data_IF_152182138421
#
_entry.id   IF_152182138421
#
_cell.length_a   1.000
_cell.length_b   1.000
_cell.length_c   1.000
_cell.angle_alpha   90.00
_cell.angle_beta   90.00
_cell.angle_gamma   90.00
#
_symmetry.space_group_name_H-M   'P 1'
#
loop_
_entity.id
_entity.type
_entity.pdbx_description
1 polymer ?
#
# COMPACT_ATOMS: atom_id res chain seq x y z
N UNK A 1 -49.91 -44.65 29.73
CA UNK A 1 -49.33 -44.12 30.53
C UNK A 1 -49.43 -42.86 28.77
N UNK A 2 -49.70 -41.86 28.80
CA UNK A 2 -49.07 -40.92 29.10
C UNK A 2 -47.90 -40.27 28.45
N UNK A 3 -47.66 -39.07 27.41
CA UNK A 3 -48.31 -37.62 27.48
C UNK A 3 -48.45 -37.57 25.93
N UNK A 4 -49.21 -36.75 25.22
CA UNK A 4 -49.37 -35.73 24.49
C UNK A 4 -48.27 -34.42 25.04
N UNK A 5 -47.95 -34.15 23.78
CA UNK A 5 -46.37 -32.95 23.95
C UNK A 5 -47.32 -31.59 22.68
N UNK A 6 -47.63 -30.58 23.59
CA UNK A 6 -47.93 -29.69 23.06
C UNK A 6 -47.02 -28.75 22.43
N UNK A 7 -47.81 -27.93 21.18
CA UNK A 7 -47.19 -27.20 20.25
C UNK A 7 -46.48 -25.90 20.54
N UNK A 8 -44.99 -25.52 20.62
CA UNK A 8 -44.35 -24.66 20.80
C UNK A 8 -44.05 -23.95 19.10
N UNK A 9 -44.53 -22.90 18.85
CA UNK A 9 -43.67 -22.08 17.94
C UNK A 9 -42.61 -21.43 18.35
N UNK A 10 -41.24 -21.89 17.73
CA UNK A 10 -40.51 -21.07 17.89
C UNK A 10 -40.36 -20.27 16.40
N UNK A 11 -40.30 -19.00 16.66
CA UNK A 11 -39.71 -18.44 15.05
C UNK A 11 -38.30 -18.47 15.44
N UNK A 12 -37.51 -19.28 14.19
CA UNK A 12 -36.11 -19.16 13.84
C UNK A 12 -35.84 -17.43 13.59
N UNK A 13 -35.54 -17.07 14.00
CA UNK A 13 -34.58 -15.82 13.62
C UNK A 13 -33.70 -16.36 13.01
N UNK A 14 -33.64 -16.38 11.58
CA UNK A 14 -32.87 -16.35 10.17
C UNK A 14 -31.71 -14.91 10.81
N UNK A 15 -30.58 -15.35 11.06
CA UNK A 15 -29.47 -14.15 11.24
C UNK A 15 -29.27 -14.22 10.15
N UNK A 16 -29.06 -13.45 8.52
CA UNK A 16 -28.54 -13.93 7.55
C UNK A 16 -27.42 -12.65 7.59
N UNK A 17 -26.00 -13.56 7.64
CA UNK A 17 -24.69 -12.83 6.93
C UNK A 17 -24.93 -12.18 6.31
N UNK A 18 -24.61 -10.61 6.64
CA UNK A 18 -24.64 -9.47 5.65
C UNK A 18 -22.84 -9.55 5.98
N UNK A 19 -21.87 -9.78 5.25
CA UNK A 19 -20.52 -9.80 4.97
C UNK A 19 -20.30 -8.71 4.49
N UNK A 20 -19.34 -7.67 5.16
CA UNK A 20 -19.26 -5.95 4.99
C UNK A 20 -17.99 -6.25 3.84
N UNK A 21 -18.53 -7.13 2.77
CA UNK A 21 -17.12 -6.86 1.66
C UNK A 21 -16.69 -5.54 1.97
N UNK A 22 -15.57 -5.28 2.61
CA UNK A 22 -14.91 -3.76 2.74
C UNK A 22 -14.28 -3.64 1.09
N UNK A 23 -14.87 -2.43 0.47
CA UNK A 23 -14.41 -2.33 -1.04
C UNK A 23 -13.22 -1.30 -0.51
N UNK A 24 -11.87 -2.01 -1.14
CA UNK A 24 -10.80 -1.62 -0.66
C UNK A 24 -10.73 -0.45 -2.12
N UNK A 25 -10.58 0.72 -1.58
CA UNK A 25 -10.18 1.87 -2.56
C UNK A 25 -9.54 1.09 -3.54
N UNK A 26 -9.67 1.59 -4.73
CA UNK A 26 -8.05 1.47 -5.74
C UNK A 26 -6.95 2.30 -5.61
N UNK A 27 -5.82 1.98 -4.71
CA UNK A 27 -5.20 2.77 -4.32
C UNK A 27 -4.66 3.72 -6.05
N UNK A 28 -4.44 4.85 -5.72
CA UNK A 28 -4.44 5.94 -6.66
C UNK A 28 -3.01 5.38 -7.18
N UNK A 29 -2.73 5.05 -8.61
CA UNK A 29 -1.54 4.70 -9.19
C UNK A 29 -0.36 6.28 -8.75
N UNK A 30 0.72 5.31 -8.08
CA UNK A 30 1.91 6.33 -7.28
C UNK A 30 2.49 6.11 -8.80
N UNK A 31 3.54 7.57 -9.24
CA UNK A 31 4.13 7.52 -10.17
C UNK A 31 5.23 6.69 -10.17
N UNK A 32 6.06 5.92 -10.93
CA UNK A 32 6.82 4.89 -11.10
C UNK A 32 8.30 5.37 -10.95
N UNK A 33 8.20 6.93 -11.97
CA UNK A 33 9.39 7.87 -12.29
C UNK A 33 10.06 6.74 -13.63
N UNK A 34 11.64 7.11 -13.97
CA UNK A 34 12.48 6.63 -14.55
C UNK A 34 12.96 5.21 -13.99
N UNK A 35 11.99 4.58 -13.01
CA UNK A 35 12.58 3.35 -12.13
C UNK A 35 12.48 2.46 -13.43
N UNK A 36 13.40 0.91 -13.78
CA UNK A 36 12.64 0.05 -14.01
C UNK A 36 11.22 -1.03 -14.14
N UNK A 37 10.62 -1.25 -14.63
CA UNK A 37 8.87 -2.07 -14.08
C UNK A 37 8.94 -2.38 -13.19
N UNK A 38 9.90 -3.79 -13.16
CA UNK A 38 10.39 -4.54 -11.90
C UNK A 38 10.47 -4.19 -10.84
N UNK A 39 10.70 -2.32 -10.34
CA UNK A 39 10.75 -2.06 -8.90
C UNK A 39 9.25 -1.50 -8.65
N UNK A 40 8.93 -2.20 -7.33
CA UNK A 40 8.06 -1.53 -7.15
C UNK A 40 7.82 -0.02 -6.29
N UNK A 41 7.19 1.11 -6.42
CA UNK A 41 6.85 2.64 -6.01
C UNK A 41 5.90 2.63 -5.63
N UNK A 42 6.33 2.99 -4.22
CA UNK A 42 4.58 3.64 -3.34
C UNK A 42 5.28 4.85 -2.25
N UNK A 43 4.16 5.67 -2.34
CA UNK A 43 4.26 6.44 -1.25
C UNK A 43 3.36 6.38 -0.20
N UNK A 44 3.96 6.88 1.18
CA UNK A 44 2.67 6.84 2.48
C UNK A 44 2.88 8.43 2.74
N UNK A 45 1.75 9.50 3.07
CA UNK A 45 1.43 10.30 3.54
C UNK A 45 0.76 10.40 4.81
N UNK A 46 1.60 10.74 6.00
CA UNK A 46 1.39 10.64 7.17
C UNK A 46 1.05 12.51 7.59
N UNK A 47 0.30 12.99 8.92
CA UNK A 47 -0.09 14.69 9.42
C UNK A 47 0.86 15.46 9.06
N UNK A 48 2.29 15.23 9.20
CA UNK A 48 3.60 16.30 8.74
C UNK A 48 4.43 15.62 8.07
N UNK A 49 4.57 14.31 7.50
CA UNK A 49 5.76 14.20 6.93
C UNK A 49 5.16 12.99 5.37
N UNK A 50 5.68 13.07 4.35
CA UNK A 50 5.68 12.22 3.14
C UNK A 50 7.05 11.52 3.28
N UNK A 51 6.69 10.03 2.92
CA UNK A 51 7.78 9.19 2.81
C UNK A 51 7.39 7.98 1.23
N UNK A 52 8.30 8.45 0.73
CA UNK A 52 8.36 7.59 -0.56
C UNK A 52 8.90 6.48 -0.66
N UNK A 53 8.98 5.07 -1.43
CA UNK A 53 9.56 3.76 -1.10
C UNK A 53 9.62 3.57 -2.44
N UNK A 54 11.05 2.93 -2.83
CA UNK A 54 10.97 2.01 -3.63
C UNK A 54 11.69 0.67 -3.87
N UNK A 55 10.98 -0.67 -3.92
CA UNK A 55 11.61 -1.79 -3.60
C UNK A 55 12.23 -2.37 -5.46
N UNK A 56 13.26 -3.27 -5.19
CA UNK A 56 13.69 -3.96 -6.02
C UNK A 56 13.60 -4.98 -6.07
N UNK A 57 12.48 -5.45 -7.07
CA UNK A 57 12.05 -7.21 -7.50
C UNK A 57 12.43 -7.22 -8.57
N UNK A 58 13.48 -6.92 -9.29
CA UNK A 58 14.38 -7.51 -10.76
C UNK A 58 15.27 -8.18 -10.64
N UNK A 59 15.20 -8.75 -9.58
CA UNK A 59 16.12 -9.90 -9.56
C UNK A 59 18.06 -9.79 -9.63
N UNK A 60 18.23 -8.48 -9.92
CA UNK A 60 19.98 -7.77 -9.84
C UNK A 60 19.88 -7.31 -8.78
N UNK A 61 20.90 -6.87 -8.42
CA UNK A 61 21.24 -5.40 -7.60
C UNK A 61 21.49 -3.91 -8.71
N UNK A 62 20.33 -3.13 -7.91
CA UNK A 62 19.93 -1.69 -8.98
C UNK A 62 20.22 -0.31 -8.05
N UNK A 63 20.99 0.49 -8.21
CA UNK A 63 21.10 1.83 -8.01
C UNK A 63 19.78 2.70 -8.18
N UNK A 64 19.00 3.04 -6.68
CA UNK A 64 17.52 3.45 -7.30
C UNK A 64 18.44 4.68 -5.97
N UNK A 65 17.11 5.68 -6.54
CA UNK A 65 17.07 6.87 -5.77
C UNK A 65 15.11 7.30 -5.66
N UNK A 66 14.81 7.88 -4.51
CA UNK A 66 13.86 8.42 -4.37
C UNK A 66 13.75 9.70 -5.15
N UNK A 67 12.99 10.16 -6.03
CA UNK A 67 12.39 11.24 -6.62
C UNK A 67 11.68 12.13 -6.50
N UNK A 68 11.60 13.54 -5.51
CA UNK A 68 11.01 14.89 -5.00
C UNK A 68 10.58 15.81 -6.25
N UNK A 69 9.19 16.26 -6.55
CA UNK A 69 9.44 17.40 -7.31
C UNK A 69 9.08 18.36 -6.30
N UNK A 70 10.06 19.26 -7.07
CA UNK A 70 10.20 20.35 -6.20
C UNK A 70 10.71 20.48 -4.72
N UNK A 71 11.91 19.78 -4.88
CA UNK A 71 12.73 19.70 -4.03
C UNK A 71 14.23 18.60 -4.20
N UNK A 72 14.74 18.71 -3.16
CA UNK A 72 16.18 17.24 -3.56
C UNK A 72 15.59 16.04 -3.44
N UNK A 73 15.83 15.04 -4.25
CA UNK A 73 15.91 14.15 -4.47
C UNK A 73 16.54 12.89 -3.53
N UNK A 74 16.22 11.84 -2.75
CA UNK A 74 16.91 10.93 -2.07
C UNK A 74 17.76 10.98 -2.63
N UNK A 75 18.71 10.29 -1.71
CA UNK A 75 20.30 9.66 -1.88
C UNK A 75 20.13 8.44 -2.76
N UNK A 76 20.81 8.24 -3.33
CA UNK A 76 21.42 7.15 -4.66
C UNK A 76 21.85 6.25 -3.87
N UNK A 77 21.12 4.79 -3.69
CA UNK A 77 21.66 3.78 -3.02
C UNK A 77 21.55 2.38 -3.97
N UNK A 78 22.61 1.42 -3.64
CA UNK A 78 22.72 0.24 -4.40
C UNK A 78 21.38 -0.73 -3.72
N UNK A 79 20.89 -0.95 -4.15
CA UNK A 79 19.73 -2.16 -3.81
C UNK A 79 19.64 -3.19 -3.99
N UNK A 80 19.96 -4.20 -3.09
CA UNK A 80 19.76 -5.79 -3.68
C UNK A 80 18.69 -5.95 -4.08
N UNK A 81 18.38 -7.53 -4.58
CA UNK A 81 17.14 -7.69 -4.94
C UNK A 81 16.11 -8.25 -3.58
N UNK A 82 14.95 -7.60 -3.86
CA UNK A 82 13.82 -7.48 -2.53
C UNK A 82 14.16 -6.65 -1.18
N UNK A 83 15.29 -5.74 -1.47
CA UNK A 83 15.45 -4.75 -0.86
C UNK A 83 14.49 -3.59 -1.03
N UNK A 84 14.13 -2.68 0.00
CA UNK A 84 13.56 -1.30 -0.60
C UNK A 84 13.76 -0.41 0.40
N UNK A 85 14.07 0.92 -0.28
CA UNK A 85 14.56 2.04 0.11
C UNK A 85 13.71 3.24 0.24
N UNK A 86 14.08 4.01 1.31
CA UNK A 86 12.91 4.99 1.18
C UNK A 86 13.72 6.48 1.46
N UNK A 87 12.82 7.74 0.89
CA UNK A 87 13.22 8.99 1.81
C UNK A 87 11.51 9.72 2.27
N UNK A 88 12.31 10.41 3.08
CA UNK A 88 11.10 10.72 3.61
C UNK A 88 10.92 12.60 3.79
N UNK A 89 10.25 13.22 3.74
CA UNK A 89 10.15 14.81 3.75
C UNK A 89 9.07 15.15 4.13
N UNK A 90 9.19 16.44 5.13
CA UNK A 90 7.98 17.28 5.59
C UNK A 90 6.70 17.10 4.57
N UNK A 91 5.98 17.30 5.07
CA UNK A 91 4.39 17.06 4.49
C UNK A 91 4.39 18.86 3.53
N UNK A 92 4.69 19.24 2.75
CA UNK A 92 5.30 20.67 2.04
C UNK A 92 4.64 20.43 0.70
N UNK A 93 4.70 21.65 -0.06
CA UNK A 93 4.73 21.54 -1.75
C UNK A 93 5.50 20.44 -2.15
N UNK A 94 6.08 19.57 -1.86
CA UNK A 94 7.14 18.56 -2.43
C UNK A 94 5.81 17.47 -2.90
N UNK A 95 6.22 17.14 -3.82
CA UNK A 95 5.19 15.89 -4.77
C UNK A 95 6.27 14.53 -4.71
N UNK A 96 5.71 13.65 -4.37
CA UNK A 96 6.73 12.43 -5.25
C UNK A 96 6.46 12.28 -6.71
N UNK A 97 7.32 12.30 -7.29
CA UNK A 97 7.40 11.50 -8.45
C UNK A 97 8.17 10.46 -9.03
N UNK A 98 8.04 9.36 -7.89
CA UNK A 98 8.87 7.99 -8.37
C UNK A 98 10.06 7.81 -7.31
N UNK A 99 10.51 6.45 -8.45
CA UNK A 99 12.08 6.06 -7.92
C UNK A 99 12.80 6.24 -9.65
N UNK A 100 13.94 6.75 -9.33
CA UNK A 100 15.22 7.29 -10.57
C UNK A 100 16.19 6.11 -10.41
N UNK A 101 16.74 5.69 -11.24
CA UNK A 101 17.68 5.12 -11.67
C UNK A 101 19.18 5.86 -11.55
N UNK A 102 20.14 5.39 -10.60
CA UNK A 102 21.66 6.21 -10.61
C UNK A 102 22.31 5.25 -11.24
#
# INVERSE_FOLDING_TARGET
MQHSFTTATLTAFALALTGALASASPAAAVPAGNAPSCVAVWQTTGTITKTGYARNDCGRRLRLKIKWARGTDGACHTVDPGRTIYSKVARGPRTFDGADSC
#
